data_IF_600842010132
#
_entry.id   IF_600842010132
#
_cell.length_a   1.000
_cell.length_b   1.000
_cell.length_c   1.000
_cell.angle_alpha   90.00
_cell.angle_beta   90.00
_cell.angle_gamma   90.00
#
_symmetry.space_group_name_H-M   'P 1'
#
loop_
_entity.id
_entity.type
_entity.pdbx_description
1 polymer ?
#
# COMPACT_ATOMS: atom_id res chain seq x y z
N UNK A 1 -13.06 2.86 12.64
CA UNK A 1 -13.22 4.17 11.81
C UNK A 1 -14.09 4.01 10.38
N UNK A 2 -14.78 4.89 9.91
CA UNK A 2 -15.23 4.63 8.28
C UNK A 2 -14.54 4.38 7.45
N UNK A 3 -14.88 3.60 6.14
CA UNK A 3 -14.07 3.42 5.37
C UNK A 3 -13.17 4.81 4.82
N UNK A 4 -14.03 5.59 4.81
CA UNK A 4 -13.68 7.12 4.35
C UNK A 4 -12.33 7.40 5.25
N UNK A 5 -12.24 7.50 6.44
CA UNK A 5 -11.23 8.22 7.73
C UNK A 5 -10.10 6.97 7.10
N UNK A 6 -10.43 5.66 7.15
CA UNK A 6 -9.15 4.74 6.80
C UNK A 6 -8.59 5.38 5.60
N UNK A 7 -8.94 5.42 4.53
CA UNK A 7 -8.44 5.88 3.25
C UNK A 7 -7.74 7.24 3.55
N UNK A 8 -8.29 8.23 4.11
CA UNK A 8 -7.73 9.58 4.47
C UNK A 8 -6.78 9.38 5.49
N UNK A 9 -6.62 8.95 6.07
CA UNK A 9 -5.27 8.14 7.30
C UNK A 9 -4.50 7.78 6.26
N UNK A 10 -4.93 6.98 5.46
CA UNK A 10 -3.52 6.24 4.70
C UNK A 10 -2.96 7.07 3.78
N UNK A 11 -3.83 8.01 2.95
CA UNK A 11 -3.39 8.74 2.34
C UNK A 11 -2.30 10.29 2.51
N UNK A 12 -2.96 10.58 3.63
CA UNK A 12 -2.38 11.12 4.94
C UNK A 12 -0.56 10.99 5.37
N UNK A 13 -0.77 9.85 5.87
CA UNK A 13 0.01 9.15 6.02
C UNK A 13 1.62 8.75 5.08
N UNK A 14 0.89 8.59 3.73
CA UNK A 14 1.21 8.15 2.67
C UNK A 14 1.97 9.72 1.89
N UNK A 15 1.25 10.32 2.04
CA UNK A 15 1.42 12.12 1.39
C UNK A 15 3.06 12.41 2.53
N UNK A 16 2.84 12.12 4.13
CA UNK A 16 3.92 12.60 4.70
C UNK A 16 5.02 11.66 4.33
N UNK A 17 5.29 10.64 4.34
CA UNK A 17 6.37 9.45 4.14
C UNK A 17 6.59 9.51 2.85
N UNK A 18 6.10 10.28 1.56
CA UNK A 18 6.39 10.95 0.90
C UNK A 18 7.08 11.73 0.74
N UNK A 19 6.87 13.32 1.32
CA UNK A 19 7.14 13.86 1.07
C UNK A 19 8.53 13.80 2.39
N UNK A 20 9.06 13.28 3.16
CA UNK A 20 10.04 13.39 3.98
C UNK A 20 10.87 11.98 3.00
N UNK A 21 10.59 11.33 1.75
CA UNK A 21 11.69 11.06 0.57
C UNK A 21 12.06 12.01 0.02
N UNK A 22 11.30 12.32 -0.48
CA UNK A 22 11.02 14.02 -1.48
C UNK A 22 12.23 14.48 -0.89
N UNK A 23 11.83 15.36 0.35
CA UNK A 23 13.36 16.05 0.80
C UNK A 23 14.24 15.50 1.07
N UNK A 24 14.54 14.42 1.89
CA UNK A 24 16.04 14.04 2.33
C UNK A 24 15.95 12.77 1.94
N UNK A 25 15.71 11.85 1.22
CA UNK A 25 16.02 10.65 1.32
C UNK A 25 16.47 10.85 -0.72
N UNK A 26 15.20 11.42 -2.10
CA UNK A 26 15.67 11.27 -3.34
C UNK A 26 15.28 9.92 -3.80
N UNK A 27 14.80 9.65 -3.07
CA UNK A 27 14.98 7.63 -4.04
C UNK A 27 13.66 7.45 -4.54
N UNK A 28 13.72 6.75 -5.68
CA UNK A 28 12.62 6.75 -6.30
C UNK A 28 10.99 6.36 -5.58
N UNK A 29 9.96 6.71 -5.70
CA UNK A 29 8.97 6.47 -4.95
C UNK A 29 8.79 5.32 -4.00
N UNK A 30 8.63 4.25 -4.48
CA UNK A 30 8.22 3.11 -4.56
C UNK A 30 9.13 2.70 -3.29
N UNK A 31 10.86 2.90 -3.13
CA UNK A 31 11.75 2.66 -2.77
C UNK A 31 11.79 3.42 -1.54
N UNK A 32 11.33 4.60 -1.30
CA UNK A 32 11.91 5.64 -0.69
C UNK A 32 10.25 5.46 0.66
N UNK A 33 9.35 5.66 -0.22
CA UNK A 33 8.28 4.77 0.81
C UNK A 33 8.03 3.42 1.62
N UNK A 34 8.81 2.64 1.61
CA UNK A 34 9.49 1.04 1.79
C UNK A 34 10.44 1.54 3.01
N UNK A 35 11.51 2.18 2.41
CA UNK A 35 12.41 2.57 3.36
C UNK A 35 11.99 3.18 4.57
N UNK A 36 11.16 4.32 4.41
CA UNK A 36 10.69 4.96 5.21
C UNK A 36 9.73 4.24 6.32
N UNK A 37 8.87 4.03 5.74
CA UNK A 37 8.06 2.64 6.72
C UNK A 37 8.87 1.67 7.36
N UNK A 38 9.92 1.52 6.86
CA UNK A 38 10.77 0.09 7.77
C UNK A 38 11.17 1.58 8.90
N UNK A 39 11.86 2.39 8.57
CA UNK A 39 12.51 3.18 9.80
C UNK A 39 11.85 3.69 10.41
N UNK A 40 10.60 4.29 10.27
CA UNK A 40 9.28 4.10 11.42
C UNK A 40 9.23 2.90 12.41
N UNK A 41 9.00 1.74 11.63
CA UNK A 41 8.85 0.34 12.03
C UNK A 41 10.12 0.42 13.35
N UNK A 42 11.28 0.41 13.14
CA UNK A 42 12.16 0.20 13.70
C UNK A 42 12.82 1.06 14.91
N UNK A 43 11.67 2.98 14.72
CA UNK A 43 12.07 3.60 15.92
C UNK A 43 10.75 3.00 16.87
N UNK A 44 9.99 3.14 16.23
CA UNK A 44 9.08 2.68 17.38
C UNK A 44 9.05 1.08 18.27
N UNK A 45 9.94 0.22 17.46
CA UNK A 45 10.89 -1.00 18.14
C UNK A 45 11.21 -0.30 19.38
N UNK A 46 12.38 0.19 19.26
CA UNK A 46 13.31 1.21 19.99
C UNK A 46 12.80 1.81 20.86
N UNK A 47 11.62 2.44 20.80
CA UNK A 47 11.03 3.43 21.99
C UNK A 47 9.90 1.99 22.72
N UNK A 48 10.16 1.68 21.90
CA UNK A 48 9.45 0.50 23.28
C UNK A 48 10.07 -0.43 23.74
N UNK A 49 11.79 -0.18 23.45
CA UNK A 49 12.66 -0.83 24.30
C UNK A 49 12.46 -0.25 25.65
N UNK A 50 12.48 1.48 25.59
CA UNK A 50 13.02 2.16 26.85
C UNK A 50 12.01 2.29 27.64
N UNK A 51 11.09 1.84 27.33
CA UNK A 51 10.01 1.69 28.44
C UNK A 51 8.97 2.57 28.54
N UNK A 52 8.99 3.22 27.17
CA UNK A 52 7.61 4.23 26.90
C UNK A 52 6.27 3.12 26.70
N UNK A 53 5.21 3.48 27.05
CA UNK A 53 4.43 2.72 26.66
C UNK A 53 3.27 2.90 25.04
N UNK A 54 3.97 2.56 23.88
CA UNK A 54 4.18 2.99 22.70
C UNK A 54 2.90 1.87 22.38
N UNK A 55 3.63 0.97 22.70
CA UNK A 55 3.44 -0.78 22.09
C UNK A 55 1.62 -0.59 22.16
N UNK A 56 0.72 -0.64 23.69
CA UNK A 56 -0.63 -0.12 23.57
C UNK A 56 -1.28 0.82 22.60
N UNK A 57 -0.73 1.91 22.53
CA UNK A 57 -1.35 2.97 21.78
C UNK A 57 -1.04 2.54 20.79
N UNK A 58 -0.26 2.38 19.66
CA UNK A 58 0.38 1.47 18.12
C UNK A 58 -0.75 0.24 17.84
N UNK A 59 -0.58 -0.43 18.84
CA UNK A 59 -1.58 -1.79 18.44
C UNK A 59 -3.12 -1.64 19.00
N UNK A 60 -3.77 -0.14 19.47
CA UNK A 60 -5.14 0.21 19.78
C UNK A 60 -5.46 0.22 18.44
N UNK A 61 -4.37 1.78 17.47
CA UNK A 61 -4.88 2.36 16.33
C UNK A 61 -4.78 1.03 15.15
N UNK A 62 -4.05 0.29 15.60
CA UNK A 62 -3.86 -0.80 14.14
C UNK A 62 -5.34 -1.53 14.61
N UNK A 63 -5.76 -2.00 15.68
CA UNK A 63 -6.94 -2.23 15.62
C UNK A 63 -8.23 -1.68 15.29
N UNK A 64 -8.10 -0.69 15.04
CA UNK A 64 -9.15 0.88 14.85
C UNK A 64 -9.10 0.34 12.79
N UNK A 65 -7.59 0.64 12.52
CA UNK A 65 -7.84 0.30 10.92
C UNK A 65 -7.85 -1.23 10.38
N UNK A 66 -9.11 -1.39 10.31
CA UNK A 66 -9.21 -2.85 8.68
C UNK A 66 -8.97 -2.57 7.77
N UNK A 67 -7.25 -2.76 7.41
CA UNK A 67 -7.13 -2.15 6.46
C UNK A 67 -7.01 -3.74 5.47
N UNK A 68 -7.60 -4.31 5.65
CA UNK A 68 -8.12 -5.33 4.73
C UNK A 68 -9.31 -5.15 3.85
N UNK A 69 -10.50 -4.71 4.67
CA UNK A 69 -11.77 -3.99 4.37
C UNK A 69 -11.39 -3.01 3.36
N UNK A 70 -10.58 -2.11 3.92
CA UNK A 70 -10.34 -0.67 3.74
C UNK A 70 -9.51 -0.81 1.94
N UNK A 71 -8.83 -1.95 1.95
CA UNK A 71 -8.11 -2.21 0.56
C UNK A 71 -9.26 -3.38 -0.37
N UNK A 72 -9.52 -4.16 0.19
CA UNK A 72 -9.99 -4.60 -0.34
C UNK A 72 -11.56 -4.78 -1.24
N UNK A 73 -11.98 -4.16 -0.12
CA UNK A 73 -13.52 -3.72 -0.74
C UNK A 73 -14.23 -2.24 -1.00
N UNK A 74 -12.65 -1.10 -0.82
CA UNK A 74 -11.97 0.14 -1.15
C UNK A 74 -11.59 0.27 -2.27
N UNK A 75 -10.14 0.35 -2.12
CA UNK A 75 -9.32 1.17 -3.01
C UNK A 75 -8.79 -0.07 -4.27
N UNK A 76 -9.04 -1.48 -3.89
CA UNK A 76 -8.31 -2.38 -5.12
C UNK A 76 -9.35 -2.36 -6.55
N UNK A 77 -10.74 -2.08 -6.61
CA UNK A 77 -11.35 -1.99 -7.22
C UNK A 77 -10.56 -0.41 -8.22
N UNK A 78 -10.74 0.86 -7.38
CA UNK A 78 -10.08 1.78 -8.13
C UNK A 78 -8.05 1.79 -8.76
N UNK A 79 -7.81 0.71 -7.83
CA UNK A 79 -6.51 0.66 -8.65
C UNK A 79 -6.38 -0.18 -9.52
N UNK A 80 -7.16 -1.52 -9.52
CA UNK A 80 -7.20 -2.18 -11.08
C UNK A 80 -8.03 -1.50 -12.02
N UNK A 81 -9.24 -0.53 -11.92
CA UNK A 81 -9.40 0.29 -13.11
C UNK A 81 -8.60 1.20 -13.47
N UNK A 82 -7.58 2.05 -12.58
CA UNK A 82 -6.66 2.50 -13.16
C UNK A 82 -5.28 1.70 -13.43
N UNK A 83 -5.13 0.31 -13.11
CA UNK A 83 -4.19 -0.18 -13.99
C UNK A 83 -4.66 -0.81 -15.53
N UNK A 84 -6.03 -0.98 -15.87
CA UNK A 84 -6.36 -1.15 -16.60
C UNK A 84 -6.56 -0.31 -17.82
N UNK A 85 -6.73 1.21 -16.91
CA UNK A 85 -6.48 2.66 -18.12
C UNK A 85 -5.04 2.55 -18.73
N UNK A 86 -3.96 1.90 -18.12
CA UNK A 86 -2.78 2.23 -18.70
C UNK A 86 -2.20 0.87 -19.86
N UNK A 87 -3.41 0.21 -20.08
CA UNK A 87 -3.02 -0.79 -20.71
C UNK A 87 -3.70 -0.25 -22.39
N UNK A 88 -2.71 -0.57 -23.23
CA UNK A 88 -3.25 -0.38 -25.10
C UNK A 88 -4.13 -1.68 -24.97
N UNK A 89 -5.31 -0.90 -25.71
CA UNK A 89 -6.30 -1.86 -26.22
C UNK A 89 -5.18 -2.50 -27.40
N UNK A 90 -4.92 -2.25 -28.53
CA UNK A 90 -3.91 -2.63 -29.44
C UNK A 90 -2.84 -3.86 -29.17
N UNK A 91 -2.20 -3.58 -27.79
CA UNK A 91 -1.22 -4.38 -27.47
C UNK A 91 -2.26 -5.52 -26.87
N UNK A 92 -2.62 -5.34 -26.01
CA UNK A 92 -4.06 -6.65 -25.76
C UNK A 92 -4.80 -7.31 -26.68
N UNK A 93 -4.75 -6.65 -27.68
CA UNK A 93 -5.60 -7.35 -29.02
C UNK A 93 -4.18 -8.27 -29.20
N UNK A 94 -3.22 -8.18 -29.73
CA UNK A 94 -2.18 -8.47 -30.56
C UNK A 94 -1.82 -9.49 -29.53
N UNK A 95 -1.83 -9.90 -28.06
CA UNK A 95 -1.36 -10.60 -27.29
C UNK A 95 -2.70 -11.44 -26.27
N UNK A 96 -3.68 -11.14 -27.28
CA UNK A 96 -5.05 -11.67 -26.04
C UNK A 96 -4.78 -13.05 -26.24
N UNK A 97 -3.89 -14.14 -26.02
CA UNK A 97 -4.10 -16.09 -26.36
C UNK A 97 -3.31 -16.19 -25.15
N UNK A 98 -1.76 -16.09 -25.33
CA UNK A 98 -0.63 -15.75 -23.96
C UNK A 98 -1.58 -14.68 -22.63
N UNK A 99 -2.40 -13.90 -23.03
CA UNK A 99 -2.47 -13.10 -21.60
C UNK A 99 -3.85 -14.22 -20.75
N UNK A 100 -4.75 -14.56 -21.66
CA UNK A 100 -6.16 -15.24 -21.40
C UNK A 100 -5.50 -16.60 -20.58
N UNK A 101 -4.38 -17.16 -21.65
CA UNK A 101 -3.96 -18.62 -20.85
C UNK A 101 -3.29 -18.51 -19.41
N UNK A 102 -2.74 -16.75 -19.36
CA UNK A 102 -1.89 -16.86 -18.06
C UNK A 102 -2.59 -16.03 -17.16
N UNK A 103 -3.62 -15.71 -17.29
CA UNK A 103 -4.72 -15.00 -16.47
C UNK A 103 -5.72 -15.57 -15.72
N UNK A 104 -5.88 -17.16 -16.73
CA UNK A 104 -6.81 -18.17 -16.24
C UNK A 104 -5.97 -19.72 -15.76
N UNK A 105 -5.40 -20.43 -16.24
CA UNK A 105 -4.66 -21.65 -16.23
C UNK A 105 -3.48 -21.23 -15.67
N UNK A 106 -2.07 -19.89 -15.49
CA UNK A 106 -1.24 -19.64 -15.15
C UNK A 106 -1.77 -19.19 -13.35
N UNK A 107 -2.88 -18.24 -13.08
CA UNK A 107 -3.32 -18.13 -12.20
C UNK A 107 -4.13 -18.92 -11.12
N UNK A 108 -4.81 -20.23 -11.81
CA UNK A 108 -5.21 -21.41 -10.94
C UNK A 108 -4.23 -22.43 -10.78
N UNK A 109 -3.28 -22.43 -11.13
CA UNK A 109 -1.65 -23.61 -10.42
C UNK A 109 -0.99 -22.51 -9.51
N UNK A 110 -1.20 -21.30 -9.74
CA UNK A 110 0.07 -20.41 -8.83
C UNK A 110 0.10 -20.38 -7.45
#
# INVERSE_FOLDING_TARGET
MSLLESIAALVTLTAAASYLNHRFLKLPTTIGLMFVAIMVSLVLLALGTVGFDIRSQVEGILKEIDFSQSLMNGMLSFLLFAGALHVKFEDLKENWAPIALLATIGVTIS
#
